data_IF_912869547375
#
_entry.id   IF_912869547375
#
_cell.length_a   1.000
_cell.length_b   1.000
_cell.length_c   1.000
_cell.angle_alpha   90.00
_cell.angle_beta   90.00
_cell.angle_gamma   90.00
#
_symmetry.space_group_name_H-M   'P 1'
#
loop_
_entity.id
_entity.type
_entity.pdbx_description
1 polymer ?
#
# COMPACT_ATOMS: atom_id res chain seq x y z
N UNK A 1 -14.14 -0.85 -9.39
CA UNK A 1 -12.48 -0.20 -8.89
C UNK A 1 -12.64 1.15 -7.70
N UNK A 2 -13.81 2.10 -8.45
CA UNK A 2 -13.96 3.00 -7.78
C UNK A 2 -14.45 2.91 -5.73
N UNK A 3 -15.75 1.82 -5.73
CA UNK A 3 -15.69 1.34 -4.64
C UNK A 3 -14.49 1.22 -3.40
N UNK A 4 -13.93 -0.10 -4.40
CA UNK A 4 -12.76 -0.61 -3.86
C UNK A 4 -11.69 0.25 -3.40
N UNK A 5 -11.28 1.05 -3.99
CA UNK A 5 -10.11 2.01 -3.66
C UNK A 5 -10.89 3.26 -2.52
N UNK A 6 -12.07 3.55 -2.23
CA UNK A 6 -12.98 4.33 -1.46
C UNK A 6 -12.69 3.42 -0.02
N UNK A 7 -12.77 2.03 -0.37
CA UNK A 7 -13.18 0.95 1.26
C UNK A 7 -11.91 1.74 1.64
N UNK A 8 -10.67 1.70 1.00
CA UNK A 8 -9.41 1.19 1.28
C UNK A 8 -8.73 2.64 1.60
N UNK A 9 -8.97 3.93 0.96
CA UNK A 9 -8.37 4.92 1.65
C UNK A 9 -9.55 4.78 3.41
N UNK A 10 -10.67 4.47 3.47
CA UNK A 10 -11.57 4.63 4.33
C UNK A 10 -10.72 3.57 5.55
N UNK A 11 -10.60 2.88 5.20
CA UNK A 11 -9.55 1.92 6.14
C UNK A 11 -8.26 2.34 6.42
N UNK A 12 -7.59 2.72 5.40
CA UNK A 12 -5.64 3.30 5.86
C UNK A 12 -6.18 4.96 6.55
N UNK A 13 -6.71 5.30 6.95
CA UNK A 13 -6.92 6.61 7.33
C UNK A 13 -7.87 6.41 8.88
N UNK A 14 -8.95 5.39 9.15
CA UNK A 14 -8.98 4.79 10.47
C UNK A 14 -8.04 3.99 10.89
N UNK A 15 -7.25 3.15 10.11
CA UNK A 15 -5.71 2.54 10.49
C UNK A 15 -4.54 3.58 10.78
N UNK A 16 -4.58 4.13 10.07
CA UNK A 16 -3.51 5.23 10.65
C UNK A 16 -4.21 6.35 11.69
N UNK A 17 -5.46 6.25 12.27
CA UNK A 17 -5.63 6.99 14.01
C UNK A 17 -6.06 5.46 14.59
N UNK A 18 -5.19 4.49 14.71
CA UNK A 18 -5.68 3.75 15.53
C UNK A 18 -4.54 3.01 16.10
N UNK A 19 -3.88 3.00 15.06
CA UNK A 19 -2.20 3.23 15.33
C UNK A 19 -1.48 3.84 16.72
N UNK A 20 -1.08 2.90 17.60
CA UNK A 20 -0.55 3.14 18.94
C UNK A 20 0.47 3.89 18.59
N UNK A 21 0.43 5.69 19.16
CA UNK A 21 1.56 6.63 18.82
C UNK A 21 0.92 7.98 18.08
N UNK A 22 0.70 8.53 19.02
CA UNK A 22 0.09 10.23 18.94
C UNK A 22 0.52 10.80 17.24
N UNK A 23 0.10 10.97 16.24
CA UNK A 23 0.84 11.94 15.11
C UNK A 23 1.37 12.77 15.37
N UNK A 24 0.85 13.60 16.48
CA UNK A 24 1.91 14.87 17.16
C UNK A 24 3.16 14.16 17.62
N UNK A 25 3.16 12.83 18.89
CA UNK A 25 4.29 12.57 19.02
C UNK A 25 5.39 12.47 18.60
N UNK A 26 5.23 12.28 16.67
CA UNK A 26 6.32 12.02 16.12
C UNK A 26 6.84 13.12 15.47
N UNK A 27 6.32 14.46 15.30
CA UNK A 27 7.15 15.27 15.80
C UNK A 27 7.38 16.78 16.67
N UNK A 28 7.08 15.61 17.92
CA UNK A 28 7.81 16.51 19.19
C UNK A 28 8.88 15.98 19.93
N UNK A 29 9.86 16.86 20.48
CA UNK A 29 10.92 16.41 21.22
C UNK A 29 10.64 15.46 22.47
N UNK A 30 11.47 14.34 22.96
CA UNK A 30 10.49 13.30 23.51
C UNK A 30 10.51 14.40 24.95
N UNK A 31 11.14 15.93 25.48
CA UNK A 31 10.72 16.73 26.46
C UNK A 31 9.42 17.79 25.99
N UNK A 32 9.08 17.27 25.47
CA UNK A 32 7.76 18.56 24.74
C UNK A 32 6.40 19.19 25.68
N UNK A 33 6.69 20.49 25.94
CA UNK A 33 6.09 20.79 27.10
C UNK A 33 4.32 20.37 25.98
N UNK A 34 3.03 20.51 27.20
CA UNK A 34 1.75 20.61 26.96
C UNK A 34 0.98 21.52 25.69
N UNK A 35 1.67 22.53 25.83
CA UNK A 35 1.84 23.66 25.23
C UNK A 35 1.98 23.47 23.63
N UNK A 36 3.83 23.24 23.42
CA UNK A 36 4.01 22.53 22.28
C UNK A 36 2.81 21.24 22.03
N UNK A 37 2.72 20.20 22.49
CA UNK A 37 2.09 19.32 22.12
C UNK A 37 0.46 19.92 21.79
N UNK A 38 -0.50 20.73 22.33
CA UNK A 38 -1.39 21.39 21.48
C UNK A 38 -1.26 22.11 20.28
N UNK A 39 -0.20 22.95 20.18
CA UNK A 39 0.27 23.65 18.70
C UNK A 39 0.09 22.99 17.88
N UNK A 40 1.32 21.58 17.61
CA UNK A 40 1.62 20.69 16.70
C UNK A 40 -0.11 20.01 16.43
N UNK A 41 -0.40 19.49 17.03
CA UNK A 41 -2.31 19.31 17.43
C UNK A 41 -3.13 19.88 16.22
N UNK A 42 -3.06 21.41 16.86
CA UNK A 42 -3.57 22.33 16.14
C UNK A 42 -2.91 22.40 14.80
N UNK A 43 -2.06 22.87 14.38
CA UNK A 43 -1.12 22.62 13.25
C UNK A 43 -1.36 21.69 12.04
N UNK A 44 -1.57 20.51 12.95
CA UNK A 44 -2.27 19.19 11.84
C UNK A 44 -3.31 19.01 11.92
N UNK A 45 -4.41 19.51 12.67
CA UNK A 45 -5.44 19.79 12.82
C UNK A 45 -6.12 18.50 13.54
N UNK A 46 -5.43 17.94 14.18
CA UNK A 46 -5.77 16.54 15.48
C UNK A 46 -7.12 17.10 15.72
N UNK A 47 -7.42 18.55 16.28
CA UNK A 47 -8.41 19.08 17.39
C UNK A 47 -9.87 18.89 16.57
N UNK A 48 -9.83 18.58 15.15
CA UNK A 48 -10.44 19.07 14.34
C UNK A 48 -12.11 17.90 14.77
N UNK A 49 -13.22 17.87 14.06
CA UNK A 49 -13.86 16.79 14.16
C UNK A 49 -13.28 15.70 12.94
N UNK A 50 -13.81 13.97 13.50
CA UNK A 50 -13.17 13.33 12.67
C UNK A 50 -13.69 13.35 11.11
N UNK A 51 -14.79 13.98 11.03
CA UNK A 51 -15.40 13.71 9.39
C UNK A 51 -14.57 14.98 8.57
N UNK A 52 -14.09 16.16 9.35
CA UNK A 52 -13.16 16.91 8.74
C UNK A 52 -11.85 16.54 8.45
N UNK A 53 -11.57 15.86 9.60
CA UNK A 53 -10.01 15.53 9.62
C UNK A 53 -10.14 14.64 7.97
N UNK A 54 -10.84 13.26 7.80
CA UNK A 54 -11.18 12.71 6.60
C UNK A 54 -11.67 13.32 5.41
N UNK A 55 -12.45 14.27 5.28
CA UNK A 55 -12.70 14.76 4.02
C UNK A 55 -11.24 16.32 3.82
N UNK A 56 -10.32 16.56 4.74
CA UNK A 56 -9.44 16.98 4.28
C UNK A 56 -8.45 15.89 3.98
N UNK A 57 -8.22 15.14 4.19
CA UNK A 57 -7.42 13.74 4.17
C UNK A 57 -7.50 13.52 2.95
N UNK A 58 -9.32 13.42 2.41
CA UNK A 58 -9.38 13.16 1.06
C UNK A 58 -8.93 13.71 -0.23
N UNK A 59 -9.60 15.25 -0.08
CA UNK A 59 -9.16 16.56 -0.49
C UNK A 59 -7.25 16.29 -0.74
N UNK A 60 -6.95 16.31 0.36
CA UNK A 60 -5.07 16.59 -0.05
C UNK A 60 -4.41 15.27 -1.24
N UNK A 61 -5.44 13.80 -0.38
CA UNK A 61 -5.06 13.02 -1.85
C UNK A 61 -4.97 13.23 -2.90
N UNK A 62 -6.46 14.25 -3.79
CA UNK A 62 -6.80 14.47 -4.88
C UNK A 62 -6.02 15.67 -5.44
N UNK A 63 -5.55 16.30 -4.19
CA UNK A 63 -5.04 17.96 -4.68
C UNK A 63 -3.00 17.23 -4.75
N UNK A 64 -2.35 16.26 -4.59
CA UNK A 64 -1.15 16.08 -4.33
C UNK A 64 -0.67 15.89 -3.06
N UNK A 65 -0.80 17.19 -2.62
CA UNK A 65 -0.41 17.23 -1.36
C UNK A 65 -0.71 16.64 0.01
N UNK A 66 0.34 15.86 0.00
CA UNK A 66 -0.32 14.29 0.68
C UNK A 66 0.88 14.29 2.16
N UNK A 67 1.22 15.58 2.38
CA UNK A 67 1.73 15.87 3.44
C UNK A 67 3.14 15.70 3.78
N UNK A 68 3.64 15.85 4.75
CA UNK A 68 5.31 15.64 5.03
C UNK A 68 5.04 13.97 5.95
N UNK A 69 6.20 13.21 5.42
CA UNK A 69 6.04 11.74 6.24
C UNK A 69 6.62 12.41 7.86
N UNK A 70 5.86 11.46 8.68
CA UNK A 70 6.04 11.18 10.32
C UNK A 70 6.77 10.02 10.83
N UNK A 71 6.53 8.91 10.03
CA UNK A 71 7.31 7.63 9.95
C UNK A 71 8.36 7.19 9.75
N UNK A 72 8.52 7.66 8.01
CA UNK A 72 10.09 7.03 7.47
C UNK A 72 11.25 7.75 7.19
N UNK A 73 10.63 8.93 7.24
CA UNK A 73 11.65 10.38 7.34
C UNK A 73 10.98 11.40 7.46
N UNK A 74 11.32 11.96 8.82
CA UNK A 74 10.64 13.01 9.71
C UNK A 74 10.82 14.49 8.84
N UNK A 75 9.59 15.03 8.56
CA UNK A 75 9.60 16.10 7.87
C UNK A 75 10.05 16.21 6.07
N UNK A 76 10.37 14.74 5.14
CA UNK A 76 10.70 14.38 3.74
C UNK A 76 8.90 14.69 3.35
N UNK A 77 8.53 15.24 2.04
CA UNK A 77 7.14 15.12 1.39
C UNK A 77 6.97 13.65 0.89
N UNK A 78 5.68 13.37 1.18
CA UNK A 78 5.68 11.68 0.95
C UNK A 78 5.68 11.86 -0.62
N UNK A 79 5.50 12.62 -2.08
CA UNK A 79 5.60 12.57 -2.67
C UNK A 79 6.83 11.89 -3.02
N UNK A 80 7.96 12.26 -2.28
CA UNK A 80 9.55 12.56 -2.77
C UNK A 80 9.68 10.45 -2.46
N UNK A 81 9.16 10.05 -1.45
CA UNK A 81 8.98 8.93 -0.74
C UNK A 81 8.88 7.91 -1.41
N UNK A 82 7.37 8.15 -2.33
CA UNK A 82 6.94 7.35 -3.24
C UNK A 82 7.69 7.37 -4.57
N UNK A 83 8.25 8.32 -4.99
CA UNK A 83 9.14 8.41 -6.01
C UNK A 83 10.71 7.33 -5.88
N UNK A 84 10.72 7.79 -4.79
CA UNK A 84 12.19 7.07 -4.29
C UNK A 84 12.05 5.38 -4.52
N UNK A 85 10.69 4.75 -3.79
CA UNK A 85 10.47 3.52 -3.70
C UNK A 85 10.42 3.20 -5.00
N UNK A 86 9.02 3.97 -6.00
CA UNK A 86 8.23 3.30 -6.71
C UNK A 86 9.05 2.43 -8.15
N UNK A 87 10.73 2.84 -8.40
CA UNK A 87 11.08 2.19 -9.52
C UNK A 87 11.96 1.11 -9.27
N UNK A 88 12.14 0.78 -7.69
CA UNK A 88 12.57 -0.42 -7.37
C UNK A 88 11.28 -1.38 -7.25
N UNK A 89 10.40 -1.06 -7.23
CA UNK A 89 9.06 -1.73 -7.24
C UNK A 89 8.72 -2.31 -8.66
N UNK A 90 8.68 -1.47 -9.37
CA UNK A 90 8.60 -1.33 -10.34
C UNK A 90 9.64 -2.31 -11.53
N UNK A 91 10.93 -2.33 -11.07
CA UNK A 91 11.62 -3.44 -11.55
C UNK A 91 11.25 -4.14 -11.74
N UNK A 92 11.19 -5.03 -9.95
CA UNK A 92 10.41 -6.00 -9.13
C UNK A 92 9.55 -6.56 -9.80
N UNK A 93 8.51 -5.95 -9.87
CA UNK A 93 6.88 -6.02 -11.09
C UNK A 93 7.46 -6.40 -12.57
N UNK A 94 7.98 -5.98 -13.11
CA UNK A 94 8.94 -5.90 -14.15
C UNK A 94 8.93 -7.16 -14.68
N UNK A 95 10.27 -7.81 -13.82
CA UNK A 95 10.75 -9.53 -13.76
C UNK A 95 9.88 -10.16 -13.37
N UNK A 96 9.22 -10.06 -12.39
CA UNK A 96 8.34 -11.01 -11.65
C UNK A 96 7.56 -11.30 -13.24
N UNK A 97 6.63 -10.19 -13.63
CA UNK A 97 5.49 -10.65 -14.79
C UNK A 97 6.50 -11.11 -16.06
N UNK A 98 7.88 -11.09 -16.40
CA UNK A 98 8.31 -11.38 -17.59
C UNK A 98 8.47 -12.75 -17.24
N UNK A 99 9.07 -13.65 -16.20
CA UNK A 99 9.36 -14.56 -15.67
C UNK A 99 8.11 -15.68 -15.80
N UNK A 100 7.29 -14.90 -14.74
CA UNK A 100 5.67 -15.20 -14.79
C UNK A 100 5.30 -15.57 -16.39
N UNK A 101 5.03 -14.99 -16.62
CA UNK A 101 4.28 -14.80 -18.10
C UNK A 101 5.16 -16.43 -19.41
N UNK A 102 6.41 -16.00 -19.17
CA UNK A 102 7.18 -16.77 -20.14
C UNK A 102 7.04 -18.35 -19.56
N UNK A 103 7.16 -18.42 -18.01
CA UNK A 103 6.74 -19.78 -17.87
C UNK A 103 5.56 -20.55 -18.01
N UNK A 104 4.36 -19.29 -17.56
CA UNK A 104 3.12 -19.92 -18.05
C UNK A 104 2.76 -20.21 -19.44
N UNK A 105 3.35 -19.24 -20.53
CA UNK A 105 3.08 -19.51 -21.80
C UNK A 105 3.73 -20.85 -22.28
N UNK A 106 4.86 -21.08 -21.37
CA UNK A 106 5.76 -22.74 -21.85
C UNK A 106 4.91 -23.68 -21.12
N UNK A 107 4.67 -23.67 -20.10
CA UNK A 107 3.86 -24.87 -19.57
C UNK A 107 2.19 -24.53 -19.95
N UNK A 108 1.57 -23.64 -20.65
CA UNK A 108 0.45 -23.75 -21.32
C UNK A 108 0.78 -24.60 -22.82
N UNK A 109 1.60 -24.05 -23.53
CA UNK A 109 1.58 -24.56 -24.77
C UNK A 109 2.20 -26.52 -24.71
N UNK A 110 3.84 -26.56 -23.14
CA UNK A 110 3.05 -28.02 -23.54
C UNK A 110 2.32 -28.88 -22.77
N UNK A 111 1.54 -28.46 -21.99
CA UNK A 111 0.26 -28.82 -21.55
C UNK A 111 -0.85 -28.94 -22.80
N UNK A 112 -1.03 -28.49 -23.67
CA UNK A 112 -1.76 -28.24 -24.95
C UNK A 112 -1.06 -29.09 -25.92
N UNK A 113 -0.11 -28.89 -26.26
CA UNK A 113 1.10 -30.45 -27.06
C UNK A 113 0.53 -31.68 -26.27
N UNK A 114 0.76 -32.16 -25.23
CA UNK A 114 0.18 -32.97 -24.57
C UNK A 114 -0.64 -33.62 -23.44
N UNK A 115 -1.64 -32.56 -24.28
CA UNK A 115 -2.83 -33.09 -23.84
C UNK A 115 -3.60 -34.68 -22.92
N UNK A 116 -3.94 -34.73 -22.09
CA UNK A 116 -4.17 -36.10 -21.08
C UNK A 116 -3.02 -36.96 -21.21
N UNK A 117 -2.33 -36.42 -21.30
CA UNK A 117 -0.68 -37.08 -20.86
C UNK A 117 -0.41 -37.13 -19.42
N UNK A 118 0.95 -37.39 -19.03
CA UNK A 118 1.17 -37.18 -17.51
C UNK A 118 2.14 -35.72 -17.28
N UNK A 119 2.38 -35.41 -18.58
CA UNK A 119 2.90 -33.98 -18.11
C UNK A 119 1.97 -32.84 -18.11
N UNK A 120 0.91 -33.12 -19.14
CA UNK A 120 -0.34 -31.76 -18.93
C UNK A 120 -1.15 -31.87 -17.19
N UNK A 121 -1.09 -33.22 -16.71
CA UNK A 121 -1.67 -33.53 -15.85
C UNK A 121 -0.83 -33.04 -14.48
N UNK A 122 0.34 -33.28 -14.41
CA UNK A 122 1.75 -32.47 -13.83
C UNK A 122 0.98 -31.05 -13.59
N UNK A 123 1.01 -30.53 -14.77
CA UNK A 123 0.91 -28.71 -14.92
C UNK A 123 -0.35 -28.33 -14.68
N UNK A 124 -1.28 -28.92 -14.64
CA UNK A 124 -2.62 -29.14 -14.15
C UNK A 124 -2.68 -28.76 -12.68
N UNK A 125 -2.56 -29.79 -12.32
CA UNK A 125 -2.23 -30.17 -10.52
C UNK A 125 -1.68 -28.78 -10.47
N UNK A 126 -0.39 -28.56 -10.64
CA UNK A 126 0.60 -27.61 -10.25
C UNK A 126 -0.46 -25.97 -10.08
N UNK A 127 -0.80 -25.90 -11.50
CA UNK A 127 -1.55 -24.76 -11.26
C UNK A 127 -2.85 -24.49 -10.20
N UNK A 128 -3.88 -25.60 -10.59
CA UNK A 128 -4.51 -25.52 -9.42
C UNK A 128 -3.85 -25.04 -8.05
N UNK A 129 -2.81 -26.06 -7.35
CA UNK A 129 -2.50 -25.74 -6.26
C UNK A 129 -1.96 -23.95 -6.36
N UNK A 130 -1.28 -23.67 -7.04
CA UNK A 130 -0.61 -22.57 -6.96
C UNK A 130 -2.12 -21.39 -6.89
N UNK A 131 -2.94 -21.84 -7.79
CA UNK A 131 -4.47 -20.45 -7.73
C UNK A 131 -4.91 -20.51 -6.22
N UNK A 132 -5.05 -22.01 -5.52
CA UNK A 132 -5.47 -21.98 -4.14
C UNK A 132 -4.14 -20.84 -3.16
N UNK A 133 -3.15 -20.81 -3.42
CA UNK A 133 -2.62 -20.16 -2.69
C UNK A 133 -2.89 -18.16 -2.97
N UNK A 134 -3.64 -18.17 -4.07
CA UNK A 134 -3.66 -16.49 -4.43
C UNK A 134 -5.27 -16.14 -3.49
N UNK A 135 -5.97 -16.96 -2.81
CA UNK A 135 -7.33 -17.22 -2.23
C UNK A 135 -6.93 -17.07 -0.79
N UNK A 136 -6.17 -17.29 -0.50
CA UNK A 136 -5.72 -16.88 1.09
C UNK A 136 -4.84 -15.51 1.50
N UNK A 137 -4.42 -15.01 0.71
CA UNK A 137 -3.39 -14.01 0.62
C UNK A 137 -4.64 -12.49 0.02
#
# INVERSE_FOLDING_TARGET
MVPVVFGAVTIVFFMSRWMPGDPAAAYLPINATIEQKRAIEHWLGLDQPIYIQYFRYIADLFTGNWGKSSRISLGTNVWDLIWAHFPRTMELTIFALLIASFLGIKAGLISAKHRNKPKDTVIRGAALIGSQFQYFG
#
